data_IF_551784610902
#
_entry.id   IF_551784610902
#
_cell.length_a   1.000
_cell.length_b   1.000
_cell.length_c   1.000
_cell.angle_alpha   90.00
_cell.angle_beta   90.00
_cell.angle_gamma   90.00
#
_symmetry.space_group_name_H-M   'P 1'
#
loop_
_entity.id
_entity.type
_entity.pdbx_description
1 polymer ?
#
# COMPACT_ATOMS: atom_id res chain seq x y z
N UNK A 1 6.06 -13.18 -15.68
CA UNK A 1 6.49 -13.53 -14.04
C UNK A 1 7.24 -12.79 -13.08
N UNK A 2 6.78 -12.52 -11.88
CA UNK A 2 7.78 -11.59 -10.86
C UNK A 2 9.41 -12.66 -10.70
N UNK A 3 10.22 -11.64 -10.66
CA UNK A 3 11.39 -12.12 -10.02
C UNK A 3 11.29 -13.02 -8.95
N UNK A 4 11.90 -14.43 -8.51
CA UNK A 4 12.51 -15.34 -8.13
C UNK A 4 12.99 -14.67 -6.80
N UNK A 5 12.46 -14.79 -5.39
CA UNK A 5 13.08 -14.38 -4.33
C UNK A 5 14.64 -14.61 -4.19
N UNK A 6 15.93 -14.10 -3.55
CA UNK A 6 16.97 -14.74 -3.62
C UNK A 6 17.25 -14.68 -1.89
N UNK A 7 17.87 -15.66 -1.80
CA UNK A 7 18.44 -15.67 -0.07
C UNK A 7 19.65 -14.49 0.26
N UNK A 8 19.82 -13.83 1.41
CA UNK A 8 19.86 -12.98 1.73
C UNK A 8 20.24 -13.01 3.24
N UNK A 9 21.75 -12.33 3.85
CA UNK A 9 22.13 -12.55 5.09
C UNK A 9 20.50 -10.99 5.96
N UNK A 10 20.95 -11.80 7.31
CA UNK A 10 19.90 -10.68 7.99
C UNK A 10 20.77 -9.54 8.45
N UNK A 11 19.73 -8.34 8.55
CA UNK A 11 19.63 -7.22 9.07
C UNK A 11 20.17 -6.90 10.81
N UNK A 12 21.35 -6.72 10.98
CA UNK A 12 21.81 -6.01 12.33
C UNK A 12 20.73 -5.62 13.36
N UNK A 13 19.78 -4.46 13.06
CA UNK A 13 18.09 -4.31 13.93
C UNK A 13 17.17 -5.63 13.84
N UNK A 14 17.43 -6.54 12.96
CA UNK A 14 16.07 -7.75 13.17
C UNK A 14 16.51 -8.75 13.97
N UNK A 15 17.97 -8.50 14.57
CA UNK A 15 18.30 -10.14 15.25
C UNK A 15 18.41 -10.23 16.97
N UNK A 16 17.93 -11.41 16.99
CA UNK A 16 17.56 -11.99 18.87
C UNK A 16 18.79 -12.25 19.25
N UNK A 17 19.01 -12.54 20.68
CA UNK A 17 19.97 -13.19 20.98
C UNK A 17 19.79 -14.29 21.00
N UNK A 18 18.89 -15.38 20.60
CA UNK A 18 19.29 -16.42 20.36
C UNK A 18 19.52 -16.92 18.57
N UNK A 19 19.15 -16.04 17.98
CA UNK A 19 19.79 -15.95 16.54
C UNK A 19 20.96 -15.68 16.38
N UNK A 20 21.44 -14.52 17.40
CA UNK A 20 22.98 -14.31 17.29
C UNK A 20 23.73 -15.19 17.51
N UNK A 21 23.51 -16.07 19.10
CA UNK A 21 24.03 -17.29 19.40
C UNK A 21 24.31 -18.16 18.58
N UNK A 22 23.02 -18.86 17.71
CA UNK A 22 23.53 -19.42 16.66
C UNK A 22 24.47 -19.32 15.52
N UNK A 23 24.21 -17.77 15.31
CA UNK A 23 25.38 -17.04 14.16
C UNK A 23 26.46 -17.39 15.00
N UNK A 24 27.09 -17.22 16.03
CA UNK A 24 28.53 -17.35 16.97
C UNK A 24 28.58 -18.83 16.90
N UNK A 25 28.03 -19.63 16.89
CA UNK A 25 28.16 -21.18 16.93
C UNK A 25 29.06 -21.46 15.71
N UNK A 26 27.82 -21.18 14.66
CA UNK A 26 27.80 -21.27 12.95
C UNK A 26 29.45 -20.50 12.49
N UNK A 27 29.67 -19.82 13.27
CA UNK A 27 30.57 -18.65 12.31
C UNK A 27 32.07 -19.19 12.34
N UNK A 28 32.79 -19.24 11.05
CA UNK A 28 34.13 -19.64 10.86
C UNK A 28 35.01 -18.34 11.58
N UNK A 29 34.11 -17.11 11.69
CA UNK A 29 35.21 -15.69 11.84
C UNK A 29 35.66 -15.58 12.90
N UNK A 30 37.20 -15.21 13.16
CA UNK A 30 38.05 -15.13 14.07
C UNK A 30 38.47 -14.06 14.41
N UNK A 31 37.26 -12.82 14.29
CA UNK A 31 37.67 -11.48 14.50
C UNK A 31 35.70 -10.90 14.58
N UNK A 32 35.99 -10.44 15.55
CA UNK A 32 34.42 -9.55 15.44
C UNK A 32 34.09 -8.44 14.06
N UNK A 33 35.38 -7.97 14.07
CA UNK A 33 35.20 -7.34 12.63
C UNK A 33 34.89 -8.06 11.32
N UNK A 34 35.43 -9.32 10.94
CA UNK A 34 34.83 -10.16 10.28
C UNK A 34 33.58 -10.71 10.48
N UNK A 35 33.37 -11.17 11.62
CA UNK A 35 31.44 -11.47 11.31
C UNK A 35 30.78 -10.82 11.69
N UNK A 36 30.98 -9.43 11.91
CA UNK A 36 29.72 -8.32 11.43
C UNK A 36 29.91 -7.91 9.86
N UNK A 37 30.86 -8.09 9.09
CA UNK A 37 30.63 -7.87 7.85
C UNK A 37 30.61 -9.14 7.34
N UNK A 38 30.46 -10.38 7.35
CA UNK A 38 30.20 -11.76 6.85
C UNK A 38 28.76 -11.93 7.03
N UNK A 39 28.10 -11.99 8.48
CA UNK A 39 26.93 -12.42 8.87
C UNK A 39 26.06 -10.88 8.35
N UNK A 40 25.94 -10.52 8.59
CA UNK A 40 24.98 -8.98 8.09
C UNK A 40 24.69 -8.42 6.79
N UNK A 41 23.77 -8.12 6.80
CA UNK A 41 23.40 -7.19 5.27
C UNK A 41 24.03 -5.89 5.89
N UNK A 42 24.47 -5.23 4.42
CA UNK A 42 24.63 -3.97 4.30
C UNK A 42 25.61 -2.97 5.33
N UNK A 43 26.28 -3.98 6.36
CA UNK A 43 27.32 -3.52 7.03
C UNK A 43 28.82 -3.89 6.59
N UNK A 44 29.81 -2.33 6.20
CA UNK A 44 31.16 -2.34 5.61
C UNK A 44 31.94 -2.48 6.50
N UNK A 45 33.06 -2.09 6.27
CA UNK A 45 34.00 -2.32 7.52
C UNK A 45 34.62 -1.30 7.89
N UNK A 46 34.09 0.00 7.66
CA UNK A 46 33.49 1.41 8.41
C UNK A 46 32.56 1.14 8.90
N UNK A 47 31.54 0.80 9.01
CA UNK A 47 30.29 0.90 9.50
C UNK A 47 30.41 -0.41 11.25
N UNK A 48 31.45 -1.57 10.80
CA UNK A 48 31.61 -2.35 11.65
C UNK A 48 32.57 -1.76 12.27
N UNK A 49 33.48 -1.08 12.46
CA UNK A 49 34.24 -0.53 12.99
C UNK A 49 33.40 0.29 14.39
N UNK A 50 32.33 1.47 13.63
CA UNK A 50 32.06 2.37 14.58
C UNK A 50 31.10 1.67 15.40
N UNK A 51 30.57 1.06 14.69
CA UNK A 51 29.11 -0.37 15.83
C UNK A 51 30.28 -0.97 16.53
N UNK A 52 31.15 -1.23 16.93
CA UNK A 52 32.17 -2.31 17.22
C UNK A 52 32.89 -1.46 18.87
N UNK A 53 33.49 -0.21 18.01
CA UNK A 53 33.56 1.03 19.19
C UNK A 53 32.29 1.60 20.32
N UNK A 54 30.85 1.56 19.54
CA UNK A 54 29.79 2.24 20.17
C UNK A 54 29.48 0.96 21.27
N UNK A 55 29.52 -0.30 20.78
CA UNK A 55 29.17 -1.11 21.54
C UNK A 55 30.54 -2.07 22.79
N UNK A 56 31.21 -1.44 22.35
CA UNK A 56 32.61 -1.56 23.49
C UNK A 56 32.99 -2.86 23.54
N UNK A 57 33.06 -3.31 22.04
CA UNK A 57 33.26 -4.40 21.84
C UNK A 57 34.73 -4.93 20.66
N UNK A 58 35.73 -5.34 21.68
CA UNK A 58 37.16 -5.61 20.52
C UNK A 58 36.99 -5.81 19.61
N UNK A 59 37.69 -5.24 18.42
CA UNK A 59 37.57 -5.48 16.74
C UNK A 59 38.30 -6.78 16.83
N UNK A 60 39.32 -7.34 17.21
CA UNK A 60 40.08 -8.36 17.41
C UNK A 60 39.58 -9.56 18.31
N UNK A 61 39.14 -9.27 19.07
CA UNK A 61 37.84 -10.37 19.99
C UNK A 61 37.16 -11.16 19.01
N UNK A 62 37.12 -12.43 19.30
CA UNK A 62 37.00 -13.52 18.44
C UNK A 62 35.54 -13.83 18.74
N UNK A 63 34.30 -13.81 18.44
CA UNK A 63 33.16 -14.15 18.47
C UNK A 63 32.68 -15.05 19.29
N UNK A 64 33.38 -16.47 19.13
CA UNK A 64 33.40 -17.68 19.86
C UNK A 64 33.38 -17.31 21.52
N UNK A 65 34.05 -16.45 21.84
CA UNK A 65 34.85 -16.20 23.46
C UNK A 65 33.63 -14.84 24.24
N UNK A 66 32.49 -14.98 23.75
CA UNK A 66 31.42 -13.72 23.96
C UNK A 66 31.18 -14.34 24.99
N UNK A 67 31.10 -13.63 26.17
CA UNK A 67 30.05 -14.18 27.71
C UNK A 67 28.60 -13.65 27.01
N UNK A 68 27.83 -14.65 27.80
CA UNK A 68 26.12 -14.30 27.71
C UNK A 68 25.76 -12.56 28.22
N UNK A 69 26.41 -12.36 28.96
CA UNK A 69 26.05 -11.18 29.47
C UNK A 69 27.12 -10.06 27.80
N UNK A 70 27.58 -10.19 27.59
CA UNK A 70 28.43 -9.56 26.14
C UNK A 70 27.52 -9.74 24.96
N UNK A 71 26.66 -10.97 25.01
CA UNK A 71 25.48 -11.62 23.73
C UNK A 71 24.45 -10.29 23.66
N UNK A 72 23.79 -10.64 25.49
CA UNK A 72 22.90 -9.47 25.22
C UNK A 72 22.98 -7.70 25.16
N UNK A 73 24.36 -7.68 25.91
CA UNK A 73 24.70 -6.16 25.07
C UNK A 73 25.09 -5.69 23.82
N UNK A 74 25.35 -6.78 23.42
CA UNK A 74 25.33 -6.40 21.99
C UNK A 74 23.90 -6.44 21.21
N UNK A 75 23.38 -7.31 21.24
CA UNK A 75 22.21 -7.36 20.45
C UNK A 75 21.52 -5.85 21.33
N UNK A 76 21.37 -5.31 22.48
CA UNK A 76 20.67 -4.12 22.50
C UNK A 76 21.37 -3.08 21.93
N UNK A 77 22.80 -3.00 21.36
CA UNK A 77 23.64 -2.60 21.13
C UNK A 77 23.37 -2.05 19.42
N UNK A 78 22.77 -3.33 18.51
CA UNK A 78 22.67 -3.54 17.18
C UNK A 78 21.51 -3.03 17.08
N UNK A 79 20.08 -3.37 17.70
CA UNK A 79 18.78 -2.36 17.77
C UNK A 79 18.91 -0.87 18.11
N UNK A 80 20.27 -0.64 19.06
CA UNK A 80 19.81 1.37 18.94
C UNK A 80 21.13 1.98 18.28
N UNK A 81 21.56 1.29 17.54
CA UNK A 81 22.98 2.02 16.37
C UNK A 81 22.06 2.46 15.19
N UNK A 82 21.63 3.38 15.40
CA UNK A 82 21.15 4.60 14.01
C UNK A 82 22.32 4.55 12.81
N UNK A 83 23.52 4.08 12.92
CA UNK A 83 24.53 4.37 11.62
C UNK A 83 24.77 3.23 10.62
N UNK A 84 23.48 2.32 11.22
CA UNK A 84 23.01 0.82 10.18
C UNK A 84 22.19 1.74 8.81
N UNK A 85 22.98 1.21 7.70
CA UNK A 85 21.91 1.60 6.54
C UNK A 85 20.67 0.76 6.20
N UNK A 86 19.76 1.12 5.60
CA UNK A 86 17.92 0.66 5.55
C UNK A 86 18.62 -0.79 4.67
N UNK A 87 17.63 -2.10 5.14
CA UNK A 87 18.04 -2.91 4.61
C UNK A 87 17.49 -3.27 2.81
N UNK A 88 18.37 -3.79 2.20
CA UNK A 88 18.38 -4.31 0.78
C UNK A 88 17.21 -5.08 0.57
N UNK A 89 16.31 -4.41 0.09
CA UNK A 89 14.55 -5.01 -1.02
C UNK A 89 14.83 -6.09 -1.74
N UNK A 90 16.01 -6.38 -2.73
CA UNK A 90 15.92 -7.02 -4.03
C UNK A 90 16.12 -8.36 -3.67
N UNK A 91 15.73 -9.03 -2.28
CA UNK A 91 15.71 -10.28 -2.07
C UNK A 91 14.56 -10.59 -1.93
N UNK A 92 13.62 -9.47 -2.32
CA UNK A 92 11.61 -9.40 -2.13
C UNK A 92 11.47 -9.22 -3.43
N UNK A 93 10.30 -10.60 -3.31
CA UNK A 93 9.85 -10.97 -4.86
C UNK A 93 8.04 -9.94 -4.95
N UNK A 94 8.09 -8.95 -5.21
CA UNK A 94 6.48 -8.88 -5.02
C UNK A 94 5.43 -9.33 -6.17
N UNK A 95 4.41 -9.10 -6.63
CA UNK A 95 3.40 -9.52 -7.57
C UNK A 95 3.94 -8.42 -8.31
N UNK A 96 3.82 -7.29 -8.55
CA UNK A 96 4.05 -5.87 -9.56
C UNK A 96 2.70 -5.33 -9.68
N UNK A 97 2.80 -4.15 -10.34
CA UNK A 97 1.99 -3.04 -10.43
C UNK A 97 0.71 -4.05 -11.40
N UNK A 98 1.41 -4.70 -12.59
CA UNK A 98 1.12 -4.67 -14.01
C UNK A 98 0.09 -5.61 -13.90
N UNK A 99 0.62 -6.80 -13.14
CA UNK A 99 0.24 -7.94 -12.31
C UNK A 99 -1.10 -8.17 -11.62
N UNK A 100 -0.73 -7.32 -10.05
CA UNK A 100 -2.13 -7.39 -10.06
C UNK A 100 -3.05 -6.41 -10.29
N UNK A 101 -3.05 -5.34 -11.00
CA UNK A 101 -3.66 -4.41 -11.86
C UNK A 101 -4.60 -5.61 -12.83
N UNK A 102 -3.69 -6.81 -13.79
CA UNK A 102 -4.13 -7.46 -14.40
C UNK A 102 -5.45 -8.42 -13.86
N UNK A 103 -5.19 -9.24 -12.58
CA UNK A 103 -5.80 -10.04 -11.94
C UNK A 103 -7.29 -9.27 -11.12
N UNK A 104 -7.00 -8.32 -11.04
CA UNK A 104 -7.96 -7.44 -10.65
C UNK A 104 -9.51 -7.11 -11.72
N UNK A 105 -8.58 -6.88 -12.59
CA UNK A 105 -9.47 -6.44 -14.17
C UNK A 105 -10.14 -7.44 -14.46
N UNK A 106 -9.56 -8.91 -14.20
CA UNK A 106 -10.17 -10.52 -14.89
C UNK A 106 -11.01 -10.91 -13.85
N UNK A 107 -10.82 -10.60 -12.60
CA UNK A 107 -11.75 -11.58 -11.95
C UNK A 107 -12.87 -10.74 -11.52
N UNK A 108 -12.87 -8.95 -11.25
CA UNK A 108 -13.98 -8.11 -10.65
C UNK A 108 -14.37 -7.36 -11.78
N UNK A 109 -14.27 -7.26 -13.13
CA UNK A 109 -15.00 -6.47 -14.05
C UNK A 109 -14.73 -5.12 -13.52
N UNK A 110 -14.39 -4.18 -13.50
CA UNK A 110 -14.10 -2.88 -12.38
C UNK A 110 -14.34 -1.71 -13.91
N UNK A 111 -14.81 -0.85 -13.22
CA UNK A 111 -15.52 0.21 -13.95
C UNK A 111 -13.70 1.08 -14.41
N UNK A 112 -13.05 0.80 -13.41
CA UNK A 112 -11.78 1.56 -12.72
C UNK A 112 -10.88 1.05 -11.93
N UNK A 113 -9.28 0.64 -11.96
CA UNK A 113 -8.79 0.16 -11.10
C UNK A 113 -7.87 1.10 -11.08
N UNK A 114 -7.17 1.35 -10.07
CA UNK A 114 -5.88 2.21 -9.83
C UNK A 114 -4.67 1.23 -8.85
N UNK A 115 -3.36 1.13 -9.35
CA UNK A 115 -2.57 0.23 -8.59
C UNK A 115 -1.34 1.09 -8.12
N UNK A 116 -0.79 0.82 -6.93
CA UNK A 116 0.56 1.52 -6.48
C UNK A 116 1.12 0.24 -5.76
N UNK A 117 2.27 0.16 -5.98
CA UNK A 117 3.30 -0.34 -5.11
C UNK A 117 4.24 0.96 -4.62
N UNK A 118 4.59 0.42 -3.46
CA UNK A 118 5.94 1.59 -2.46
C UNK A 118 6.87 1.19 -2.60
N UNK A 119 8.13 2.28 -2.62
CA UNK A 119 9.29 1.95 -2.22
C UNK A 119 9.19 0.76 -1.14
N UNK A 120 10.11 -0.03 -0.82
CA UNK A 120 11.01 -0.91 0.25
C UNK A 120 11.01 0.03 1.44
N UNK A 121 10.62 -0.58 2.73
CA UNK A 121 10.60 0.23 3.58
C UNK A 121 11.10 -1.01 4.52
N UNK A 122 11.68 -0.64 5.75
CA UNK A 122 12.06 -2.00 6.88
C UNK A 122 11.06 -1.48 8.21
N UNK A 123 10.71 -2.75 8.77
CA UNK A 123 10.71 -2.86 10.39
C UNK A 123 11.27 -3.96 11.23
N UNK A 124 11.46 -3.79 12.22
CA UNK A 124 12.97 -4.31 12.90
C UNK A 124 13.51 -4.84 12.27
N UNK A 125 14.59 -4.69 11.09
CA UNK A 125 15.58 -4.80 10.38
C UNK A 125 14.90 -5.53 9.00
N UNK A 126 13.49 -6.12 9.05
CA UNK A 126 12.92 -6.65 8.11
C UNK A 126 12.94 -6.03 6.83
N UNK A 127 12.92 -5.90 5.57
CA UNK A 127 12.53 -5.40 4.80
C UNK A 127 11.22 -5.98 4.29
N UNK A 128 10.49 -4.62 3.54
CA UNK A 128 9.22 -5.09 3.60
C UNK A 128 8.33 -4.08 1.73
N UNK A 129 7.69 -4.84 1.39
CA UNK A 129 7.17 -3.80 0.54
C UNK A 129 5.71 -3.79 0.31
N UNK A 130 4.91 -2.72 0.14
CA UNK A 130 3.44 -2.63 0.48
C UNK A 130 2.52 -2.32 -1.17
N UNK A 131 1.80 -3.59 -1.17
CA UNK A 131 1.42 -3.11 -2.42
C UNK A 131 -0.12 -2.79 -2.84
N UNK A 132 -0.75 -1.58 -2.95
CA UNK A 132 -2.53 -1.72 -2.49
C UNK A 132 -3.09 -1.13 -4.21
N UNK A 133 -3.57 -1.84 -4.48
CA UNK A 133 -5.11 -1.63 -5.61
C UNK A 133 -6.40 -1.59 -4.43
N UNK A 134 -7.21 -0.61 -5.64
CA UNK A 134 -8.87 -0.10 -5.45
C UNK A 134 -9.29 -0.34 -6.97
N UNK A 135 -10.31 -0.88 -6.99
CA UNK A 135 -11.25 -0.99 -7.67
C UNK A 135 -12.54 -0.74 -7.68
N UNK A 136 -13.30 -0.03 -8.72
CA UNK A 136 -14.87 0.29 -8.44
C UNK A 136 -15.58 -0.23 -9.58
N UNK A 137 -16.58 0.16 -9.36
CA UNK A 137 -17.80 -0.41 -10.14
C UNK A 137 -17.75 -2.21 -10.57
N UNK A 138 -18.57 -2.10 -11.72
CA UNK A 138 -18.19 -3.38 -12.55
C UNK A 138 -19.20 -4.77 -11.54
N UNK A 139 -18.36 -5.46 -11.87
CA UNK A 139 -18.84 -6.91 -11.04
C UNK A 139 -19.22 -6.53 -8.97
N UNK A 140 -18.61 -5.45 -8.85
CA UNK A 140 -18.79 -5.32 -7.52
C UNK A 140 -19.75 -5.36 -6.76
N UNK A 141 -20.08 -6.33 -5.87
CA UNK A 141 -21.34 -6.07 -4.73
C UNK A 141 -21.04 -4.98 -3.97
N UNK A 142 -22.95 -4.26 -4.32
CA UNK A 142 -23.12 -2.89 -3.59
C UNK A 142 -23.28 -3.70 -2.28
N UNK A 143 -22.31 -3.62 -0.86
CA UNK A 143 -22.05 -3.87 0.38
C UNK A 143 -22.19 -2.94 1.22
N UNK A 144 -22.82 -2.88 2.33
CA UNK A 144 -22.68 -2.00 3.48
C UNK A 144 -20.89 -1.44 3.77
N UNK A 145 -20.38 -1.16 2.92
CA UNK A 145 -18.87 -1.46 3.39
C UNK A 145 -17.82 -1.44 2.47
N UNK A 146 -16.80 -1.24 2.47
CA UNK A 146 -15.63 -1.69 1.80
C UNK A 146 -14.86 -3.24 1.49
N UNK A 147 -15.36 -3.63 -0.09
CA UNK A 147 -14.62 -4.95 0.17
C UNK A 147 -13.27 -5.22 0.00
N UNK A 148 -12.64 -5.60 1.38
CA UNK A 148 -11.02 -5.94 1.84
C UNK A 148 -10.55 -7.19 1.05
N UNK A 149 -9.70 -7.61 0.05
CA UNK A 149 -8.80 -7.99 -0.11
C UNK A 149 -7.45 -8.10 0.59
N UNK A 150 -6.84 -9.21 1.54
CA UNK A 150 -5.82 -9.20 2.10
C UNK A 150 -4.95 -10.28 1.64
N UNK A 151 -3.46 -10.18 1.22
CA UNK A 151 -2.36 -10.52 0.74
C UNK A 151 -1.71 -10.81 1.81
N UNK A 152 -0.58 -11.87 2.09
CA UNK A 152 0.88 -11.76 2.71
C UNK A 152 1.62 -12.83 2.00
N UNK A 153 2.80 -12.31 1.74
CA UNK A 153 3.63 -13.30 0.76
C UNK A 153 2.90 -13.87 -0.41
N UNK A 154 1.83 -13.23 -1.19
CA UNK A 154 0.94 -13.91 -2.01
C UNK A 154 -0.09 -14.92 -1.70
N UNK A 155 0.10 -14.94 -0.35
CA UNK A 155 -1.34 -15.87 0.12
C UNK A 155 -2.41 -14.88 0.41
N UNK A 156 -3.57 -15.77 0.05
CA UNK A 156 -4.78 -14.68 0.59
C UNK A 156 -4.90 -15.01 2.18
N UNK A 157 -5.25 -13.73 2.81
CA UNK A 157 -5.70 -14.01 4.44
C UNK A 157 -7.21 -13.74 4.22
N UNK A 158 -7.92 -14.96 4.86
CA UNK A 158 -9.32 -15.14 5.01
C UNK A 158 -10.02 -14.84 6.36
N UNK A 159 -8.89 -15.22 7.10
CA UNK A 159 -10.11 -15.62 8.62
C UNK A 159 -9.59 -14.26 9.57
N UNK A 160 -10.27 -13.57 10.31
CA UNK A 160 -10.47 -12.28 11.13
C UNK A 160 -10.02 -11.25 10.73
N UNK A 161 -10.92 -10.82 9.84
CA UNK A 161 -10.50 -9.01 9.25
C UNK A 161 -10.10 -8.70 10.12
N UNK A 162 -11.33 -8.40 11.02
CA UNK A 162 -11.57 -7.32 11.92
C UNK A 162 -10.62 -6.97 13.13
N UNK A 163 -9.20 -7.83 13.30
CA UNK A 163 -8.47 -7.86 13.78
C UNK A 163 -7.23 -7.68 13.28
N UNK A 164 -6.72 -7.18 12.05
CA UNK A 164 -5.73 -6.98 10.99
C UNK A 164 -5.85 -5.86 11.03
N UNK A 165 -4.19 -5.02 11.07
CA UNK A 165 -3.59 -3.87 10.49
C UNK A 165 -4.54 -3.31 9.26
N UNK A 166 -4.39 -3.59 8.47
CA UNK A 166 -5.49 -3.56 6.89
C UNK A 166 -6.75 -3.18 7.17
N UNK A 167 -7.65 -3.92 7.90
CA UNK A 167 -8.90 -3.31 8.13
C UNK A 167 -9.10 -2.14 9.41
N UNK A 168 -7.97 -2.14 10.30
CA UNK A 168 -7.56 -0.95 10.81
C UNK A 168 -7.66 0.42 10.18
N UNK A 169 -6.32 0.30 9.31
CA UNK A 169 -6.34 1.15 7.99
C UNK A 169 -7.15 1.96 7.13
N UNK A 170 -7.85 0.81 6.66
CA UNK A 170 -8.98 1.04 5.62
C UNK A 170 -10.77 1.75 6.06
N UNK A 171 -10.51 0.59 7.70
CA UNK A 171 -11.85 1.62 8.08
C UNK A 171 -11.78 2.45 9.11
N UNK A 172 -10.93 2.40 9.80
CA UNK A 172 -10.47 3.44 11.08
C UNK A 172 -9.99 5.05 11.14
N UNK A 173 -8.62 4.38 9.70
CA UNK A 173 -8.09 5.94 9.94
C UNK A 173 -7.91 6.41 8.38
N UNK A 174 -8.69 5.81 7.59
CA UNK A 174 -8.93 6.46 6.15
C UNK A 174 -10.31 7.39 5.71
N UNK A 175 -10.65 8.54 6.00
CA UNK A 175 -11.64 9.42 6.01
C UNK A 175 -12.21 8.87 4.21
N UNK A 176 -12.43 8.13 4.14
CA UNK A 176 -13.46 8.29 2.65
C UNK A 176 -14.06 8.96 1.77
N UNK A 177 -15.25 10.03 2.50
CA UNK A 177 -16.08 11.30 2.20
C UNK A 177 -14.86 12.13 1.64
N UNK A 178 -13.44 12.47 2.06
CA UNK A 178 -12.55 13.29 1.38
C UNK A 178 -12.56 12.78 0.23
N UNK A 179 -12.73 11.26 -0.28
CA UNK A 179 -12.17 10.67 -1.71
C UNK A 179 -13.42 10.25 -2.60
N UNK A 180 -14.87 11.57 -2.38
CA UNK A 180 -15.86 11.37 -2.63
C UNK A 180 -16.64 9.88 -2.63
N UNK A 181 -16.03 9.11 -1.54
CA UNK A 181 -16.71 7.73 -1.81
C UNK A 181 -17.85 7.29 -0.55
N UNK A 182 -18.77 7.01 -1.06
CA UNK A 182 -20.31 7.01 0.05
C UNK A 182 -20.07 5.40 0.80
N UNK A 183 -20.78 5.13 1.77
CA UNK A 183 -20.46 3.26 2.26
C UNK A 183 -21.33 2.85 1.01
N UNK A 184 -22.39 3.27 0.23
CA UNK A 184 -22.88 2.85 -1.11
C UNK A 184 -22.50 2.53 -2.11
N UNK A 185 -21.02 2.89 -1.92
CA UNK A 185 -20.07 3.11 -3.29
C UNK A 185 -19.73 1.72 -3.22
N UNK A 186 -19.50 0.93 -4.98
CA UNK A 186 -18.93 -0.47 -4.90
C UNK A 186 -17.62 -0.28 -4.82
N UNK A 187 -16.72 -0.82 -3.82
CA UNK A 187 -15.27 -0.50 -3.99
C UNK A 187 -14.83 -2.22 -3.30
N UNK A 188 -13.49 -2.36 -3.94
CA UNK A 188 -12.84 -3.25 -3.67
C UNK A 188 -11.13 -2.49 -3.53
N UNK A 189 -10.47 -3.02 -1.88
CA UNK A 189 -9.90 -2.66 -1.95
C UNK A 189 -8.45 -3.60 -1.85
N UNK A 190 -7.78 -4.08 -2.36
CA UNK A 190 -6.16 -4.94 -2.53
C UNK A 190 -5.30 -4.62 -1.54
N UNK A 191 -5.22 -5.29 -0.58
CA UNK A 191 -3.89 -5.17 -0.38
C UNK A 191 -2.56 -6.09 0.27
N UNK A 192 -1.39 -6.06 -0.24
CA UNK A 192 -0.26 -7.42 -0.81
C UNK A 192 0.34 -6.88 0.17
N UNK A 193 1.58 -7.80 1.03
CA UNK A 193 2.38 -6.89 2.27
C UNK A 193 3.46 -8.65 1.43
N UNK A 194 4.58 -7.51 0.71
CA UNK A 194 5.48 -8.81 0.91
C UNK A 194 7.02 -8.78 1.88
N UNK A 195 7.26 -9.80 2.67
CA UNK A 195 8.54 -9.17 3.49
C UNK A 195 9.01 -10.81 3.72
N UNK A 196 10.37 -10.86 3.83
CA UNK A 196 10.95 -11.90 4.77
C UNK A 196 10.15 -12.78 5.70
N UNK A 197 9.73 -11.86 6.88
CA UNK A 197 9.40 -12.20 7.45
C UNK A 197 8.18 -11.26 8.03
N UNK A 198 6.47 -12.09 8.01
CA UNK A 198 5.52 -11.03 8.25
C UNK A 198 5.39 -11.08 10.08
N UNK A 199 4.79 -9.79 10.30
CA UNK A 199 4.53 -9.92 11.33
C UNK A 199 2.96 -10.49 11.59
N UNK A 200 2.91 -11.71 11.97
CA UNK A 200 1.36 -12.39 12.36
C UNK A 200 1.50 -12.46 13.81
N UNK A 201 0.14 -12.11 13.94
CA UNK A 201 -0.38 -11.98 15.63
C UNK A 201 -0.57 -13.50 16.13
N UNK A 202 -1.69 -14.13 15.69
CA UNK A 202 -1.54 -15.52 15.83
C UNK A 202 -0.76 -16.47 14.99
N UNK A 203 -0.34 -18.16 15.71
CA UNK A 203 0.57 -18.79 15.16
C UNK A 203 -0.46 -19.68 13.76
N UNK A 204 -1.87 -19.05 13.59
CA UNK A 204 -2.50 -19.59 12.16
C UNK A 204 -2.26 -18.40 11.18
N UNK A 205 -1.14 -17.65 11.49
CA UNK A 205 -1.08 -17.15 10.73
C UNK A 205 -2.38 -16.42 9.36
N UNK A 206 -3.57 -16.02 10.29
CA UNK A 206 -4.15 -15.60 9.37
C UNK A 206 -4.85 -14.03 9.39
N UNK A 207 -3.85 -13.26 9.89
CA UNK A 207 -4.05 -12.02 9.79
C UNK A 207 -2.57 -10.88 10.41
N UNK A 208 -2.27 -10.08 10.12
CA UNK A 208 -1.06 -9.29 10.35
C UNK A 208 -1.46 -8.10 11.70
N UNK A 209 -0.42 -8.19 12.83
CA UNK A 209 -0.45 -7.51 14.41
C UNK A 209 -0.40 -5.83 13.83
N UNK A 210 -0.17 -5.17 14.59
CA UNK A 210 -0.03 -3.62 14.45
C UNK A 210 1.11 -3.76 15.17
N UNK A 211 1.48 -3.08 14.00
CA UNK A 211 3.23 -2.44 14.08
C UNK A 211 3.26 -1.02 13.08
N UNK A 212 3.71 0.04 13.84
CA UNK A 212 3.16 1.63 13.49
C UNK A 212 3.65 1.88 11.96
N UNK A 213 4.91 1.43 11.79
CA UNK A 213 5.75 1.08 10.81
C UNK A 213 5.04 0.42 9.17
N UNK A 214 4.15 -0.19 9.49
CA UNK A 214 3.62 -1.14 8.11
C UNK A 214 2.34 -0.49 8.19
N UNK A 215 1.71 -0.34 9.10
CA UNK A 215 0.49 0.76 9.22
C UNK A 215 0.76 2.68 8.50
N UNK A 216 2.00 2.94 8.56
CA UNK A 216 2.17 3.77 8.04
C UNK A 216 2.50 3.80 6.25
N UNK A 217 2.83 3.36 5.86
CA UNK A 217 3.25 2.28 4.82
C UNK A 217 1.90 1.65 4.32
N UNK A 218 1.34 1.31 4.35
CA UNK A 218 -0.33 0.87 4.39
C UNK A 218 -0.96 2.00 3.99
N UNK A 219 -1.28 2.88 5.00
CA UNK A 219 -1.94 4.21 4.97
C UNK A 219 -1.42 5.59 3.66
N UNK A 220 -0.22 5.44 3.84
CA UNK A 220 0.40 6.30 2.24
C UNK A 220 0.25 5.84 1.57
N UNK A 221 0.19 3.86 1.16
CA UNK A 221 0.01 3.31 -0.14
C UNK A 221 -1.30 3.75 -0.67
N UNK A 222 -2.34 3.50 0.35
CA UNK A 222 -3.89 3.66 0.30
C UNK A 222 -4.14 5.34 -0.13
N UNK A 223 -3.74 6.09 0.35
CA UNK A 223 -3.81 7.52 0.20
C UNK A 223 -3.85 7.57 -1.53
N UNK A 224 -2.35 7.11 -1.77
CA UNK A 224 -1.62 7.32 -3.13
C UNK A 224 -2.98 6.82 -4.35
N UNK A 225 -3.35 5.66 -3.92
CA UNK A 225 -4.85 5.00 -4.52
C UNK A 225 -5.82 6.17 -4.86
N UNK A 226 -6.20 6.34 -3.32
CA UNK A 226 -7.25 6.92 -3.26
C UNK A 226 -7.51 8.25 -4.13
N UNK A 227 -6.34 9.26 -3.99
CA UNK A 227 -6.45 10.03 -5.03
C UNK A 227 -6.65 9.96 -6.04
N UNK A 228 -6.36 8.90 -6.54
CA UNK A 228 -6.58 8.72 -8.11
C UNK A 228 -7.96 8.31 -8.36
N UNK A 229 -8.66 7.36 -7.22
CA UNK A 229 -10.23 7.40 -7.56
C UNK A 229 -10.65 8.93 -7.14
N UNK A 230 -10.72 9.35 -6.49
CA UNK A 230 -11.58 10.95 -6.51
C UNK A 230 -11.32 11.27 -7.23
N UNK A 231 -10.28 11.61 -8.20
CA UNK A 231 -10.11 11.95 -9.72
C UNK A 231 -11.45 11.60 -10.48
N UNK A 232 -11.69 10.35 -10.64
CA UNK A 232 -11.99 9.60 -11.79
C UNK A 232 -13.35 9.55 -10.84
N UNK A 233 -13.98 9.64 -9.69
CA UNK A 233 -15.41 9.88 -9.24
C UNK A 233 -16.04 11.59 -9.38
N UNK A 234 -14.43 12.51 -9.73
CA UNK A 234 -15.10 13.38 -9.28
C UNK A 234 -15.77 13.86 -11.32
N UNK A 235 -14.68 13.37 -11.96
CA UNK A 235 -14.80 13.09 -13.51
C UNK A 235 -16.42 12.93 -13.72
N UNK A 236 -16.46 11.30 -13.23
CA UNK A 236 -18.10 10.91 -13.59
C UNK A 236 -18.80 11.70 -12.92
N UNK A 237 -18.74 12.16 -11.74
CA UNK A 237 -20.03 13.11 -11.07
C UNK A 237 -20.06 14.31 -12.14
N UNK A 238 -18.92 15.00 -12.50
CA UNK A 238 -19.20 16.29 -13.38
C UNK A 238 -20.30 16.03 -14.84
N UNK A 239 -19.64 14.89 -15.19
CA UNK A 239 -20.26 14.01 -16.16
C UNK A 239 -21.61 13.93 -16.42
N UNK A 240 -22.48 13.42 -14.71
CA UNK A 240 -23.46 13.05 -14.61
C UNK A 240 -24.44 14.49 -14.69
N UNK A 241 -23.66 15.27 -13.93
CA UNK A 241 -24.18 16.68 -13.57
C UNK A 241 -24.61 17.01 -15.01
N UNK A 242 -23.61 17.27 -15.80
CA UNK A 242 -24.07 18.05 -16.96
C UNK A 242 -25.49 17.24 -18.29
N UNK A 243 -24.75 15.93 -17.43
CA UNK A 243 -25.87 14.90 -18.32
C UNK A 243 -27.30 15.24 -17.91
N UNK A 244 -27.94 15.28 -16.52
CA UNK A 244 -28.51 15.76 -15.82
C UNK A 244 -29.49 17.05 -16.41
N UNK A 245 -28.35 17.80 -16.30
CA UNK A 245 -28.36 19.63 -16.80
C UNK A 245 -29.38 19.50 -17.98
N UNK A 246 -28.54 19.05 -19.15
CA UNK A 246 -28.92 18.52 -20.41
C UNK A 246 -30.41 18.22 -20.53
N UNK A 247 -30.74 16.81 -19.97
CA UNK A 247 -32.01 15.76 -19.94
C UNK A 247 -33.39 17.39 -19.73
N UNK A 248 -32.90 17.97 -18.59
CA UNK A 248 -33.57 19.20 -17.79
C UNK A 248 -33.76 20.14 -18.82
N UNK A 249 -32.89 20.38 -19.24
CA UNK A 249 -33.06 21.66 -20.33
C UNK A 249 -34.05 21.27 -21.68
N UNK A 250 -33.67 19.48 -22.13
CA UNK A 250 -34.52 19.18 -23.43
C UNK A 250 -35.52 19.04 -23.32
N UNK A 251 -35.96 18.89 -21.73
CA UNK A 251 -37.58 18.58 -21.41
C UNK A 251 -38.33 20.27 -21.42
N UNK A 252 -37.73 20.98 -20.80
CA UNK A 252 -37.96 22.64 -20.60
C UNK A 252 -37.81 23.34 -21.32
N UNK A 253 -36.89 23.62 -21.96
CA UNK A 253 -36.29 24.41 -23.31
C UNK A 253 -37.63 24.54 -24.36
N UNK A 254 -38.26 23.77 -25.31
CA UNK A 254 -39.39 24.21 -26.40
C UNK A 254 -40.68 23.87 -25.57
N UNK A 255 -41.31 23.61 -24.19
CA UNK A 255 -42.13 24.56 -23.74
C UNK A 255 -41.47 25.83 -22.99
N UNK A 256 -40.57 26.35 -22.88
CA UNK A 256 -40.39 28.22 -22.76
C UNK A 256 -40.57 28.69 -24.00
N UNK A 257 -40.12 28.27 -24.67
CA UNK A 257 -40.19 28.68 -26.11
C UNK A 257 -41.46 28.58 -26.88
N UNK A 258 -42.19 28.05 -26.91
CA UNK A 258 -43.62 28.02 -26.83
C UNK A 258 -44.36 28.43 -25.76
N UNK A 259 -44.65 28.97 -24.76
CA UNK A 259 -45.09 29.53 -23.88
C UNK A 259 -44.73 31.24 -24.02
N UNK A 260 -43.42 31.42 -24.29
CA UNK A 260 -43.22 32.87 -24.78
C UNK A 260 -42.94 33.64 -26.37
N UNK A 261 -43.76 32.27 -27.24
CA UNK A 261 -43.76 33.16 -28.09
C UNK A 261 -45.34 32.63 -27.95
N UNK A 262 -46.35 32.57 -27.61
CA UNK A 262 -47.69 32.62 -27.21
C UNK A 262 -48.15 33.94 -26.07
N UNK A 263 -47.43 34.47 -25.67
CA UNK A 263 -47.41 35.70 -25.06
C UNK A 263 -46.98 36.68 -25.67
N UNK A 264 -45.81 36.62 -26.51
CA UNK A 264 -45.69 37.79 -27.69
C UNK A 264 -46.28 37.66 -28.83
N UNK A 265 -47.36 36.94 -29.14
CA UNK A 265 -48.00 37.25 -29.97
C UNK A 265 -47.00 36.37 -31.43
N UNK A 266 -46.53 35.93 -31.42
CA UNK A 266 -45.55 35.70 -32.58
C UNK A 266 -45.71 34.11 -32.66
N UNK A 267 -46.39 33.66 -34.18
CA UNK A 267 -46.28 32.40 -34.92
C UNK A 267 -45.48 31.81 -34.61
N UNK A 268 -43.93 31.93 -35.27
CA UNK A 268 -43.02 30.97 -35.23
C UNK A 268 -42.39 31.42 -33.32
N UNK A 269 -42.25 29.69 -33.21
CA UNK A 269 -41.54 29.15 -32.32
C UNK A 269 -40.33 29.44 -32.55
N UNK A 270 -39.08 30.03 -31.58
CA UNK A 270 -37.85 30.48 -31.30
C UNK A 270 -37.14 28.85 -32.03
N UNK A 271 -36.20 28.76 -32.97
CA UNK A 271 -35.19 27.32 -32.55
C UNK A 271 -34.53 27.36 -31.63
N UNK A 272 -34.90 25.94 -30.81
CA UNK A 272 -34.18 25.97 -29.36
C UNK A 272 -32.90 25.26 -29.77
N UNK A 273 -33.02 24.08 -31.24
CA UNK A 273 -32.02 23.36 -31.15
C UNK A 273 -30.46 23.98 -31.21
N UNK A 274 -30.02 25.40 -32.11
CA UNK A 274 -28.40 26.08 -31.62
C UNK A 274 -28.28 26.29 -29.80
N UNK A 275 -29.56 26.52 -29.14
CA UNK A 275 -29.09 26.65 -27.82
C UNK A 275 -28.96 25.14 -26.91
N UNK A 276 -29.16 23.82 -27.54
CA UNK A 276 -29.36 22.55 -26.76
C UNK A 276 -27.99 21.86 -27.72
N UNK A 277 -27.25 22.69 -29.11
CA UNK A 277 -26.04 22.38 -29.49
C UNK A 277 -25.09 23.05 -28.63
N UNK A 278 -25.42 24.01 -28.45
CA UNK A 278 -23.89 24.82 -27.28
C UNK A 278 -23.83 24.46 -26.42
N UNK A 279 -24.72 23.82 -25.60
CA UNK A 279 -24.55 23.40 -24.22
C UNK A 279 -23.84 21.55 -24.11
N UNK A 280 -24.55 20.74 -25.52
CA UNK A 280 -23.95 19.66 -25.79
C UNK A 280 -22.12 19.31 -26.13
N UNK A 281 -21.60 20.32 -26.77
CA UNK A 281 -20.25 20.80 -26.79
C UNK A 281 -19.77 20.61 -25.21
N UNK A 282 -20.21 20.84 -24.42
CA UNK A 282 -19.44 20.54 -23.01
C UNK A 282 -19.44 19.41 -22.94
N UNK A 283 -20.19 18.70 -23.03
CA UNK A 283 -20.57 17.02 -22.23
C UNK A 283 -19.28 16.00 -23.45
N UNK A 284 -19.02 16.21 -24.50
CA UNK A 284 -17.98 15.59 -25.06
C UNK A 284 -16.76 15.35 -24.83
N UNK A 285 -15.94 16.66 -24.29
CA UNK A 285 -15.11 17.11 -23.94
C UNK A 285 -14.72 16.67 -22.43
#
# INVERSE_FOLDING_TARGET
>A
MPKPPSETTPHPHGIDIETLKRMIEATDSKTMKEFMKKHFQRVGEKIARRFLEFADVGIKKNPKRLTQDEIVRLVNALKNYDGFLPPDASCLSPLGKDLLKTGIKKELNPEFVAVHQRKPAAYSGFPFIVEVGVAYGGGILKTDGILLYRFANRIPLLFDEASDISYKVVNELMNWRHYKVTPETPIAVFIHICSLKIPYKTVGKEFIADRPEVEHEILNALREVARQLALFLSRKHHMERERRRLDVFSKYLPKIASFSAKLANREKIPDVKKLLGSIAKYVEE
#
